data_IF_569278381105
#
_entry.id   IF_569278381105
#
_cell.length_a   1.000
_cell.length_b   1.000
_cell.length_c   1.000
_cell.angle_alpha   90.00
_cell.angle_beta   90.00
_cell.angle_gamma   90.00
#
_symmetry.space_group_name_H-M   'P 1'
#
loop_
_entity.id
_entity.type
_entity.pdbx_description
1 polymer ?
#
# COMPACT_ATOMS: atom_id res chain seq x y z
N UNK A 1 -3.23 1.30 31.60
CA UNK A 1 -2.44 2.22 30.19
C UNK A 1 -2.62 0.28 29.08
N UNK A 2 -2.91 0.54 28.04
CA UNK A 2 -3.44 -0.66 27.19
C UNK A 2 -2.62 -0.63 26.50
N UNK A 3 -1.47 0.24 26.37
CA UNK A 3 -0.30 -0.07 25.68
C UNK A 3 0.20 0.63 24.50
N UNK A 4 -1.00 1.18 24.04
CA UNK A 4 -0.90 2.25 22.50
C UNK A 4 -0.95 3.47 23.13
N UNK A 5 0.07 4.16 22.23
CA UNK A 5 0.55 5.48 22.57
C UNK A 5 -0.40 6.38 22.41
N UNK A 6 -0.87 7.34 22.73
CA UNK A 6 -1.50 8.99 22.75
C UNK A 6 -1.08 9.92 21.96
N UNK A 7 -1.75 10.21 21.20
CA UNK A 7 -1.73 11.64 20.05
C UNK A 7 -1.72 12.98 21.18
N UNK A 8 -0.80 13.74 21.26
CA UNK A 8 -1.06 15.07 21.66
C UNK A 8 -1.48 16.13 20.74
N UNK A 9 -0.59 16.40 19.86
CA UNK A 9 -0.88 16.82 18.87
C UNK A 9 -2.85 16.85 18.04
N UNK A 10 -3.37 17.81 18.05
CA UNK A 10 -4.90 17.38 17.39
C UNK A 10 -5.14 18.31 16.39
N UNK A 11 -3.99 19.56 15.71
CA UNK A 11 -4.13 19.90 14.60
C UNK A 11 -2.82 19.78 13.50
N UNK A 12 -2.96 20.32 11.98
CA UNK A 12 -1.82 19.97 11.30
C UNK A 12 -1.14 21.59 11.17
N UNK A 13 0.07 21.27 11.32
CA UNK A 13 0.93 22.69 11.64
C UNK A 13 1.96 22.63 10.40
N UNK A 14 2.03 23.71 9.38
CA UNK A 14 3.43 23.67 8.79
C UNK A 14 4.47 24.94 9.03
N UNK A 15 5.51 24.49 9.62
CA UNK A 15 6.73 24.71 9.32
C UNK A 15 7.68 24.69 9.00
N UNK A 16 8.19 26.28 8.52
CA UNK A 16 9.40 26.62 7.51
C UNK A 16 10.47 26.93 8.16
N UNK A 17 11.36 26.02 7.68
CA UNK A 17 13.02 25.61 8.25
C UNK A 17 13.88 26.79 7.70
N UNK A 18 14.85 27.16 8.34
CA UNK A 18 15.55 28.09 7.94
C UNK A 18 16.40 27.85 6.46
N UNK A 19 16.28 26.48 6.09
CA UNK A 19 16.88 26.24 4.30
C UNK A 19 15.47 26.66 3.58
N UNK A 20 14.34 26.85 3.97
CA UNK A 20 12.98 27.76 3.59
C UNK A 20 12.44 26.24 2.92
N UNK A 21 12.86 25.14 3.48
CA UNK A 21 11.91 23.68 3.35
C UNK A 21 10.67 23.98 4.19
N UNK A 22 9.45 22.95 3.81
CA UNK A 22 8.33 23.37 5.05
C UNK A 22 8.59 21.77 5.31
N UNK A 23 8.00 22.22 6.59
CA UNK A 23 7.26 20.54 7.04
C UNK A 23 5.75 21.06 7.57
N UNK A 24 4.93 19.75 7.38
CA UNK A 24 3.85 19.64 8.05
C UNK A 24 3.95 18.50 9.39
N UNK A 25 3.35 18.68 10.19
CA UNK A 25 3.41 18.13 11.74
C UNK A 25 2.16 17.32 11.58
N UNK A 26 1.65 16.79 11.98
CA UNK A 26 0.14 15.92 11.53
C UNK A 26 -0.19 15.35 12.87
N UNK A 27 -1.54 15.68 13.33
CA UNK A 27 -1.84 14.38 14.41
C UNK A 27 -1.56 12.78 14.23
N UNK A 28 -1.10 11.93 15.25
CA UNK A 28 -0.80 10.58 14.57
C UNK A 28 -2.42 9.86 13.84
N UNK A 29 -2.42 9.59 13.05
CA UNK A 29 -3.26 8.83 12.18
C UNK A 29 -3.26 7.18 12.50
N UNK A 30 -4.95 7.19 12.94
CA UNK A 30 -5.20 5.27 13.47
C UNK A 30 -6.17 5.07 12.80
N UNK A 31 -6.39 5.45 11.58
CA UNK A 31 -7.45 4.50 10.71
C UNK A 31 -7.17 5.49 9.47
N UNK A 32 -6.94 5.07 8.76
CA UNK A 32 -6.74 5.46 7.04
C UNK A 32 -7.82 5.01 6.32
N UNK A 33 -8.68 5.66 5.50
CA UNK A 33 -9.86 5.22 4.69
C UNK A 33 -9.04 5.39 3.30
N UNK A 34 -8.96 4.38 2.36
CA UNK A 34 -8.79 4.18 0.68
C UNK A 34 -9.96 4.65 0.43
N UNK A 35 -10.42 5.64 0.52
CA UNK A 35 -11.64 6.07 -0.49
C UNK A 35 -10.85 6.43 -1.68
N UNK A 36 -12.08 5.64 -2.38
CA UNK A 36 -12.17 6.08 -4.11
C UNK A 36 -10.63 5.56 -4.99
N UNK A 37 -10.40 3.97 -4.30
CA UNK A 37 -9.52 3.62 -4.52
C UNK A 37 -9.94 2.28 -5.38
N UNK A 38 -10.04 1.73 -6.76
CA UNK A 38 -10.74 0.93 -6.95
C UNK A 38 -9.59 -0.51 -7.16
N UNK A 39 -9.91 -1.77 -6.97
CA UNK A 39 -9.59 -2.80 -7.07
C UNK A 39 -8.53 -3.61 -8.12
N UNK A 40 -8.74 -2.62 -9.38
CA UNK A 40 -8.05 -3.04 -10.69
C UNK A 40 -6.82 -1.75 -10.73
N UNK A 41 -7.02 -0.62 -9.72
CA UNK A 41 -5.97 0.18 -9.58
C UNK A 41 -5.24 -0.22 -8.66
N UNK A 42 -5.53 -0.57 -7.78
CA UNK A 42 -4.49 -1.56 -6.43
C UNK A 42 -3.59 -1.54 -6.66
N UNK A 43 -3.49 -2.72 -7.97
CA UNK A 43 -2.38 -3.20 -8.10
C UNK A 43 -0.80 -2.26 -8.07
N UNK A 44 -1.49 -1.28 -9.27
CA UNK A 44 -0.62 0.08 -9.64
C UNK A 44 0.18 0.76 -8.31
N UNK A 45 -0.28 0.65 -7.00
CA UNK A 45 0.00 1.26 -5.75
C UNK A 45 1.09 0.12 -4.99
N UNK A 46 1.19 -0.90 -5.35
CA UNK A 46 2.89 -1.86 -5.05
C UNK A 46 3.85 -1.87 -5.93
N UNK A 47 4.88 -0.98 -6.20
CA UNK A 47 5.59 -0.69 -7.18
C UNK A 47 6.23 -2.17 -7.47
N UNK A 48 6.55 -3.63 -6.82
CA UNK A 48 6.50 -4.51 -7.08
C UNK A 48 5.99 -5.40 -8.02
N UNK A 49 4.68 -5.38 -7.88
CA UNK A 49 3.34 -5.50 -9.20
C UNK A 49 3.21 -4.90 -9.92
N UNK A 50 3.80 -3.69 -10.15
CA UNK A 50 3.71 -2.75 -11.56
C UNK A 50 5.04 -3.11 -12.14
N UNK A 51 6.59 -3.87 -11.57
CA UNK A 51 7.33 -4.21 -12.15
C UNK A 51 6.92 -5.52 -12.94
N UNK A 52 6.24 -6.29 -12.12
CA UNK A 52 6.18 -7.63 -12.15
C UNK A 52 4.93 -8.14 -12.95
N UNK A 53 4.16 -6.83 -13.47
CA UNK A 53 2.94 -7.52 -14.28
C UNK A 53 2.72 -7.50 -15.78
N UNK A 54 4.00 -6.77 -16.33
CA UNK A 54 3.54 -7.20 -17.76
C UNK A 54 4.33 -8.77 -17.97
N UNK A 55 4.94 -9.47 -16.98
CA UNK A 55 5.19 -10.79 -17.50
C UNK A 55 3.52 -11.43 -17.14
N UNK A 56 2.44 -10.97 -16.30
CA UNK A 56 1.21 -11.85 -16.61
C UNK A 56 0.74 -12.30 -17.62
N UNK A 57 0.03 -13.77 -17.47
CA UNK A 57 -0.50 -13.82 -18.97
C UNK A 57 -1.89 -13.12 -19.34
N UNK A 58 -2.58 -12.57 -18.14
CA UNK A 58 -3.31 -11.87 -18.41
C UNK A 58 -2.94 -10.32 -18.25
N UNK A 59 -3.26 -9.47 -19.35
CA UNK A 59 -3.54 -8.00 -19.03
C UNK A 59 -3.88 -7.35 -17.89
N UNK A 60 -5.15 -7.76 -17.40
CA UNK A 60 -5.91 -7.46 -16.36
C UNK A 60 -6.25 -8.19 -14.72
N UNK A 61 -4.89 -8.82 -14.95
CA UNK A 61 -4.56 -9.76 -13.99
C UNK A 61 -4.93 -9.15 -12.27
N UNK A 62 -5.68 -9.68 -11.64
CA UNK A 62 -5.87 -9.51 -10.11
C UNK A 62 -4.61 -9.85 -9.37
N UNK A 63 -4.34 -10.72 -9.91
CA UNK A 63 -3.00 -10.82 -8.75
C UNK A 63 -3.11 -12.07 -7.85
N UNK A 64 -4.34 -12.99 -8.00
CA UNK A 64 -5.01 -13.45 -6.93
C UNK A 64 -5.22 -14.90 -7.12
N UNK A 65 -5.64 -15.05 -8.16
CA UNK A 65 -5.64 -16.52 -8.95
C UNK A 65 -5.45 -16.96 -9.85
N UNK A 66 -5.36 -15.74 -10.88
CA UNK A 66 -4.97 -16.42 -12.42
C UNK A 66 -4.02 -17.45 -12.37
N UNK A 67 -3.80 -18.06 -13.43
CA UNK A 67 -2.92 -19.09 -13.67
C UNK A 67 -1.58 -18.06 -14.61
N UNK A 68 -0.63 -18.44 -14.17
CA UNK A 68 1.04 -17.71 -15.26
C UNK A 68 0.73 -16.38 -14.86
N UNK A 69 0.70 -16.27 -13.26
CA UNK A 69 0.69 -14.78 -12.38
C UNK A 69 2.56 -14.46 -12.17
N UNK A 70 2.73 -13.48 -12.85
CA UNK A 70 4.16 -13.24 -12.39
C UNK A 70 4.65 -12.63 -11.15
N UNK A 71 3.64 -11.74 -10.53
CA UNK A 71 3.62 -11.69 -9.33
C UNK A 71 3.63 -12.87 -8.14
N UNK A 72 2.44 -14.49 -8.16
CA UNK A 72 2.24 -15.29 -7.52
C UNK A 72 3.99 -15.63 -7.92
N UNK A 73 4.48 -16.22 -8.89
CA UNK A 73 5.32 -16.74 -9.51
C UNK A 73 6.93 -16.26 -8.63
N UNK A 74 6.82 -14.48 -8.59
CA UNK A 74 7.96 -14.15 -7.78
C UNK A 74 7.80 -14.37 -6.04
N UNK A 75 6.35 -14.74 -5.53
CA UNK A 75 6.20 -14.98 -4.11
C UNK A 75 6.61 -16.29 -4.37
N UNK A 76 6.67 -17.52 -5.03
CA UNK A 76 7.12 -18.64 -4.93
C UNK A 76 8.17 -19.03 -5.17
N UNK A 77 8.80 -17.99 -5.85
CA UNK A 77 10.33 -17.85 -5.67
C UNK A 77 11.38 -17.25 -4.87
N UNK A 78 9.93 -16.38 -3.98
CA UNK A 78 10.64 -15.34 -2.82
C UNK A 78 11.84 -14.35 -3.05
N UNK A 79 11.24 -14.14 -4.38
CA UNK A 79 11.81 -12.53 -5.17
C UNK A 79 10.48 -11.45 -4.46
N UNK A 80 9.68 -11.62 -4.36
CA UNK A 80 8.84 -11.12 -3.62
C UNK A 80 7.89 -11.31 -1.92
N UNK A 81 8.54 -10.20 -1.70
CA UNK A 81 8.05 -10.92 0.30
C UNK A 81 6.96 -10.88 0.24
N UNK A 82 6.64 -11.52 1.00
CA UNK A 82 4.96 -12.71 1.42
C UNK A 82 4.19 -11.52 2.41
N UNK A 83 5.07 -10.74 3.32
CA UNK A 83 4.25 -9.54 4.31
C UNK A 83 3.21 -8.66 2.98
N UNK A 84 4.07 -8.20 1.91
CA UNK A 84 3.70 -7.64 1.08
C UNK A 84 2.41 -7.74 -0.14
N UNK A 85 2.57 -9.11 -0.57
CA UNK A 85 1.44 -9.95 -0.81
C UNK A 85 -0.02 -10.39 -0.22
N UNK A 86 0.16 -10.83 1.03
CA UNK A 86 -0.57 -10.43 2.13
C UNK A 86 -1.42 -8.48 2.56
N UNK A 87 -0.80 -7.86 2.52
CA UNK A 87 -0.91 -6.31 2.82
C UNK A 87 -1.71 -6.26 1.34
N UNK A 88 -1.39 -6.41 0.29
CA UNK A 88 -2.34 -6.41 -1.13
C UNK A 88 -3.54 -7.69 -0.89
N UNK A 89 -3.61 -8.70 -0.65
CA UNK A 89 -4.92 -9.04 -0.73
C UNK A 89 -5.59 -8.89 0.32
N UNK A 90 -5.35 -8.64 1.77
CA UNK A 90 -5.74 -7.60 3.01
C UNK A 90 -6.68 -6.35 2.40
N UNK A 91 -5.95 -5.43 1.66
CA UNK A 91 -6.66 -4.13 1.28
C UNK A 91 -7.43 -4.69 0.10
N UNK A 92 -7.10 -5.22 -0.93
CA UNK A 92 -7.88 -5.64 -1.99
C UNK A 92 -9.13 -6.26 -1.54
N UNK A 93 -9.35 -7.31 -0.53
CA UNK A 93 -10.63 -7.78 0.02
C UNK A 93 -11.59 -6.68 1.17
N UNK A 94 -10.60 -5.63 1.45
CA UNK A 94 -11.42 -4.05 2.08
C UNK A 94 -11.74 -3.63 1.63
N UNK A 95 -11.53 -3.41 0.09
CA UNK A 95 -11.79 -1.97 -0.82
C UNK A 95 -13.48 -3.09 -1.04
N UNK A 96 -14.56 -2.21 -1.58
CA UNK A 96 -15.89 -2.34 -1.68
C UNK A 96 -15.99 -2.50 -2.99
#
# INVERSE_FOLDING_TARGET
SDGKGRHTTSASELVTLTNGAHLIDTPGVRQFGLVGLDRHTLAACFPEFLALAPGCRFRDCSHLAEPECAVRAALEAGTLAPRRYEAYRRIHASLD
#
